data_IF_355965671785
#
_entry.id   IF_355965671785
#
_cell.length_a   1.000
_cell.length_b   1.000
_cell.length_c   1.000
_cell.angle_alpha   90.00
_cell.angle_beta   90.00
_cell.angle_gamma   90.00
#
_symmetry.space_group_name_H-M   'P 1'
#
loop_
_entity.id
_entity.type
_entity.pdbx_description
1 polymer ?
#
# COMPACT_ATOMS: atom_id res chain seq x y z
N UNK A 1 15.25 -1.25 -2.11
CA UNK A 1 14.93 -2.73 -2.29
C UNK A 1 13.88 -3.01 -3.22
N UNK A 2 14.15 -3.52 -4.48
CA UNK A 2 12.73 -4.30 -5.46
C UNK A 2 12.06 -4.78 -4.39
N UNK A 3 10.80 -4.63 -4.81
CA UNK A 3 9.32 -5.37 -4.11
C UNK A 3 10.02 -6.65 -4.89
N UNK A 4 9.57 -7.79 -4.50
CA UNK A 4 9.16 -9.41 -4.68
C UNK A 4 8.39 -9.83 -5.89
N UNK A 5 7.14 -8.78 -5.82
CA UNK A 5 6.71 -8.82 -6.77
C UNK A 5 6.32 -7.03 -7.34
N UNK A 6 6.13 -7.03 -8.34
CA UNK A 6 5.73 -5.37 -9.50
C UNK A 6 4.45 -4.84 -8.97
N UNK A 7 4.14 -3.44 -9.14
CA UNK A 7 3.04 -3.12 -9.04
C UNK A 7 1.96 -3.92 -9.87
N UNK A 8 0.88 -4.41 -9.26
CA UNK A 8 -0.18 -4.86 -10.53
C UNK A 8 -0.07 -6.41 -10.11
N UNK A 9 1.19 -7.18 -9.71
CA UNK A 9 1.01 -8.55 -10.22
C UNK A 9 0.50 -9.62 -8.35
N UNK A 10 0.05 -10.05 -9.10
CA UNK A 10 -0.49 -10.94 -8.01
C UNK A 10 -2.29 -10.96 -7.96
N UNK A 11 -2.52 -11.37 -6.49
CA UNK A 11 -3.83 -11.35 -6.06
C UNK A 11 -3.96 -9.76 -5.09
N UNK A 12 -5.27 -9.41 -4.85
CA UNK A 12 -5.28 -8.17 -4.29
C UNK A 12 -4.64 -7.99 -3.02
N UNK A 13 -4.95 -9.33 -2.47
CA UNK A 13 -4.39 -9.05 -0.61
C UNK A 13 -2.69 -9.61 -0.91
N UNK A 14 -2.11 -9.66 -2.21
CA UNK A 14 -0.94 -10.13 -2.02
C UNK A 14 0.07 -8.47 -2.28
N UNK A 15 -0.70 -8.30 -3.10
CA UNK A 15 -0.42 -6.36 -3.56
C UNK A 15 -0.47 -5.43 -2.47
N UNK A 16 -1.13 -5.81 -1.31
CA UNK A 16 -1.70 -5.07 0.01
C UNK A 16 -0.90 -5.40 0.73
N UNK A 17 -0.24 -6.28 0.82
CA UNK A 17 0.64 -7.27 2.15
C UNK A 17 2.24 -6.43 1.35
N UNK A 18 2.17 -6.48 0.11
CA UNK A 18 3.45 -6.48 -0.32
C UNK A 18 3.82 -5.04 -0.25
N UNK A 19 2.72 -3.52 -0.39
CA UNK A 19 2.49 -2.41 -0.07
C UNK A 19 2.89 -1.77 1.57
N UNK A 20 2.14 -2.57 2.12
CA UNK A 20 1.93 -2.27 3.91
C UNK A 20 3.91 -2.78 3.95
N UNK A 21 4.56 -3.73 3.57
CA UNK A 21 6.06 -4.28 3.93
C UNK A 21 6.95 -3.46 3.39
N UNK A 22 6.73 -2.63 2.45
CA UNK A 22 7.40 -1.69 1.83
C UNK A 22 7.48 -0.30 2.47
N UNK A 23 6.18 0.05 3.49
CA UNK A 23 6.16 1.12 4.01
C UNK A 23 6.60 1.08 5.42
N UNK A 24 6.74 -0.10 6.06
CA UNK A 24 7.05 -0.60 7.43
C UNK A 24 8.10 0.07 7.75
N UNK A 25 9.66 -0.27 7.11
CA UNK A 25 10.75 0.40 7.34
C UNK A 25 11.13 2.05 7.57
N UNK A 26 10.56 2.46 6.30
CA UNK A 26 10.62 3.65 6.39
C UNK A 26 9.39 4.53 7.86
N UNK A 27 8.55 3.66 8.32
CA UNK A 27 7.50 4.25 9.46
C UNK A 27 8.76 4.10 10.62
N UNK A 28 9.08 2.95 10.47
CA UNK A 28 10.18 2.38 11.52
C UNK A 28 11.51 3.97 11.63
N UNK A 29 12.02 4.04 10.34
CA UNK A 29 12.82 4.94 10.41
C UNK A 29 12.24 6.27 10.77
N UNK A 30 10.96 6.93 9.99
CA UNK A 30 10.27 7.64 11.18
C UNK A 30 10.41 8.32 12.46
N UNK A 31 9.79 6.94 13.09
CA UNK A 31 9.44 6.92 14.35
C UNK A 31 10.93 7.10 15.21
N UNK A 32 12.01 6.82 14.67
CA UNK A 32 13.68 6.69 15.28
C UNK A 32 13.75 8.32 15.11
N UNK A 33 13.73 8.91 14.42
CA UNK A 33 13.44 10.44 14.26
C UNK A 33 12.69 11.53 14.89
N UNK A 34 11.90 10.53 15.87
CA UNK A 34 10.73 11.30 17.25
C UNK A 34 9.34 11.76 15.54
N UNK A 35 9.11 11.64 14.66
CA UNK A 35 8.36 11.74 13.98
C UNK A 35 6.56 11.43 15.18
N UNK A 36 5.66 12.41 15.17
CA UNK A 36 4.83 11.89 16.00
C UNK A 36 3.08 11.68 14.85
N UNK A 37 3.14 11.97 13.90
CA UNK A 37 1.98 12.14 13.13
C UNK A 37 2.96 11.74 11.69
N UNK A 38 2.62 11.14 11.10
CA UNK A 38 2.74 10.32 9.62
C UNK A 38 1.77 9.84 8.90
N UNK A 39 1.27 10.60 7.62
CA UNK A 39 0.39 10.51 6.30
C UNK A 39 1.19 9.44 5.22
N UNK A 40 0.40 8.83 4.62
CA UNK A 40 0.98 8.28 3.62
C UNK A 40 0.31 8.38 2.55
N UNK A 41 0.63 8.03 1.40
CA UNK A 41 -0.13 8.81 0.29
C UNK A 41 -1.35 8.25 -0.21
N UNK A 42 -2.44 8.83 -1.01
CA UNK A 42 -3.56 8.22 -1.42
C UNK A 42 -3.30 6.89 -1.82
N UNK A 43 -4.18 6.27 -1.33
CA UNK A 43 -4.25 4.46 -1.85
C UNK A 43 -3.30 3.97 -1.89
N UNK A 44 -2.04 4.24 -0.26
CA UNK A 44 -1.14 3.82 -0.71
C UNK A 44 -0.77 2.26 -0.76
N UNK A 45 -1.43 1.21 -0.07
CA UNK A 45 -1.43 0.09 -0.29
C UNK A 45 -1.81 -0.86 -1.64
N UNK A 46 -2.78 0.20 -2.72
CA UNK A 46 -2.49 -0.35 -3.67
C UNK A 46 -2.09 0.59 -5.40
N UNK A 47 -1.90 0.05 -6.33
CA UNK A 47 -1.90 0.52 -8.10
C UNK A 47 -2.82 1.99 -7.76
N UNK A 48 -2.69 2.84 -8.13
CA UNK A 48 -3.59 3.53 -8.84
C UNK A 48 -4.42 2.85 -9.69
N UNK A 49 -5.60 2.44 -9.54
CA UNK A 49 -5.80 2.00 -10.75
C UNK A 49 -7.10 2.98 -11.45
N UNK A 50 -7.39 3.73 -10.70
CA UNK A 50 -8.62 5.12 -10.87
C UNK A 50 -9.03 5.23 -12.85
N UNK A 51 -7.53 4.96 -13.46
CA UNK A 51 -7.60 4.83 -14.56
C UNK A 51 -8.40 3.56 -15.80
N UNK A 52 -8.47 2.69 -15.03
CA UNK A 52 -8.92 1.19 -15.51
C UNK A 52 -10.46 1.31 -14.70
N UNK A 53 -11.22 0.28 -15.26
CA UNK A 53 -12.84 -0.22 -14.99
C UNK A 53 -12.76 -1.69 -14.61
N UNK A 54 -11.51 -2.05 -14.07
CA UNK A 54 -11.54 -3.37 -13.28
C UNK A 54 -12.26 -3.42 -12.35
N UNK A 55 -13.52 -4.01 -12.31
CA UNK A 55 -14.71 -4.28 -11.17
C UNK A 55 -13.56 -5.24 -9.59
N UNK A 56 -13.08 -5.92 -10.40
CA UNK A 56 -11.98 -6.58 -8.96
C UNK A 56 -11.53 -5.78 -7.66
N UNK A 57 -10.77 -4.40 -7.82
CA UNK A 57 -10.51 -3.78 -7.32
C UNK A 57 -11.69 -2.80 -6.30
N UNK A 58 -12.91 -3.41 -6.33
CA UNK A 58 -13.79 -3.02 -5.27
C UNK A 58 -13.41 -3.93 -4.00
N UNK A 59 -12.82 -4.92 -4.19
CA UNK A 59 -12.40 -6.34 -3.10
C UNK A 59 -11.27 -5.77 -2.32
N UNK A 60 -10.46 -4.46 -2.73
CA UNK A 60 -9.72 -3.76 -1.99
C UNK A 60 -10.17 -2.90 -1.31
N UNK A 61 -11.21 -2.74 -1.11
CA UNK A 61 -11.80 -1.63 -0.31
C UNK A 61 -11.97 -2.25 1.56
N UNK A 62 -11.88 -1.47 2.12
CA UNK A 62 -12.08 -1.59 3.40
C UNK A 62 -12.89 -1.01 4.34
N UNK A 63 -13.46 -1.33 5.09
CA UNK A 63 -14.08 -0.24 6.17
C UNK A 63 -13.28 0.68 6.67
N UNK A 64 -13.65 2.08 7.02
CA UNK A 64 -12.71 3.21 7.91
C UNK A 64 -14.45 3.00 9.13
N UNK A 65 -13.50 4.03 10.29
CA UNK A 65 -12.52 3.33 10.71
C UNK A 65 -12.28 2.00 12.04
#
# INVERSE_FOLDING_TARGET
MSLAKTEGQGTIEEIKEAMVQKHIPFIEEAGKQGVQILCLQEIFNTPYFCPGQDAGWYASAESIP
#
